data_IF_219944374179
#
_entry.id   IF_219944374179
#
_cell.length_a   1.000
_cell.length_b   1.000
_cell.length_c   1.000
_cell.angle_alpha   90.00
_cell.angle_beta   90.00
_cell.angle_gamma   90.00
#
_symmetry.space_group_name_H-M   'P 1'
#
loop_
_entity.id
_entity.type
_entity.pdbx_description
1 polymer ?
#
# COMPACT_ATOMS: atom_id res chain seq x y z
N UNK A 1 47.32 -36.66 -15.11
CA UNK A 1 47.35 -36.60 -13.50
C UNK A 1 46.56 -35.09 -13.16
N UNK A 2 45.41 -35.34 -13.52
CA UNK A 2 43.85 -34.17 -13.54
C UNK A 2 42.79 -34.45 -12.61
N UNK A 3 43.00 -35.47 -11.63
CA UNK A 3 41.63 -35.97 -10.78
C UNK A 3 41.32 -35.00 -9.89
N UNK A 4 42.60 -34.77 -9.31
CA UNK A 4 42.36 -34.14 -7.89
C UNK A 4 41.92 -32.51 -7.79
N UNK A 5 42.71 -31.88 -9.54
CA UNK A 5 41.89 -30.39 -9.27
C UNK A 5 40.45 -30.47 -9.78
N UNK A 6 40.03 -31.53 -10.39
CA UNK A 6 38.63 -31.68 -10.97
C UNK A 6 37.56 -32.00 -10.05
N UNK A 7 38.56 -32.56 -8.83
CA UNK A 7 37.60 -33.44 -7.71
C UNK A 7 37.17 -32.14 -6.58
N UNK A 8 38.26 -31.13 -6.37
CA UNK A 8 38.43 -30.24 -5.52
C UNK A 8 37.18 -28.71 -6.22
N UNK A 9 37.58 -28.39 -7.50
CA UNK A 9 36.13 -27.72 -8.07
C UNK A 9 35.00 -28.32 -8.04
N UNK A 10 34.14 -29.18 -8.32
CA UNK A 10 33.33 -30.16 -7.84
C UNK A 10 32.93 -29.82 -6.34
N UNK A 11 33.76 -30.56 -5.31
CA UNK A 11 33.29 -29.89 -3.89
C UNK A 11 33.02 -28.87 -3.85
N UNK A 12 34.19 -27.96 -4.20
CA UNK A 12 33.97 -26.10 -4.13
C UNK A 12 32.69 -25.36 -4.25
N UNK A 13 31.78 -25.71 -5.76
CA UNK A 13 31.13 -25.94 -6.94
C UNK A 13 29.77 -26.50 -5.87
N UNK A 14 29.93 -27.50 -5.33
CA UNK A 14 28.86 -27.85 -4.62
C UNK A 14 28.60 -27.38 -3.71
N UNK A 15 28.98 -26.51 -2.67
CA UNK A 15 29.11 -25.48 -1.53
C UNK A 15 28.57 -24.09 -1.88
N UNK A 16 27.86 -24.22 -2.88
CA UNK A 16 27.89 -22.30 -3.45
C UNK A 16 26.63 -22.26 -3.29
N UNK A 17 26.12 -21.32 -3.07
CA UNK A 17 24.43 -20.55 -3.01
C UNK A 17 24.27 -20.91 -4.35
N UNK A 18 22.73 -21.48 -4.05
CA UNK A 18 21.71 -22.17 -6.07
C UNK A 18 21.62 -21.05 -7.02
N UNK A 19 21.42 -20.00 -6.09
CA UNK A 19 21.34 -18.52 -6.77
C UNK A 19 22.68 -18.28 -7.82
N UNK A 20 23.64 -19.15 -7.65
CA UNK A 20 24.97 -19.06 -8.41
C UNK A 20 25.87 -20.53 -8.92
N UNK A 21 25.33 -21.31 -8.37
CA UNK A 21 25.47 -22.82 -8.79
C UNK A 21 25.34 -23.03 -9.90
N UNK A 22 24.02 -22.99 -10.60
CA UNK A 22 24.42 -23.23 -12.14
C UNK A 22 25.02 -22.51 -13.37
N UNK A 23 25.33 -21.00 -12.58
CA UNK A 23 26.08 -19.99 -13.47
C UNK A 23 27.75 -20.51 -13.51
N UNK A 24 28.29 -20.79 -12.34
CA UNK A 24 30.03 -21.64 -12.07
C UNK A 24 29.71 -23.15 -12.91
N UNK A 25 28.57 -23.70 -12.75
CA UNK A 25 29.00 -24.95 -13.82
C UNK A 25 29.08 -24.69 -15.12
N UNK A 26 27.86 -23.46 -15.78
CA UNK A 26 27.91 -23.29 -16.74
C UNK A 26 29.46 -22.41 -17.54
N UNK A 27 30.53 -21.70 -16.67
CA UNK A 27 31.60 -21.58 -16.92
C UNK A 27 32.43 -22.29 -16.86
N UNK A 28 32.70 -23.70 -16.61
CA UNK A 28 33.01 -24.48 -16.41
C UNK A 28 34.53 -24.15 -16.34
N UNK A 29 34.91 -23.63 -14.89
CA UNK A 29 36.38 -23.86 -14.75
C UNK A 29 37.30 -24.66 -14.47
N UNK A 30 38.37 -24.41 -14.75
CA UNK A 30 39.67 -25.20 -15.18
C UNK A 30 40.77 -25.63 -14.16
N UNK A 31 40.57 -24.21 -13.02
CA UNK A 31 41.19 -24.13 -11.60
C UNK A 31 40.68 -23.52 -10.87
N UNK A 32 40.72 -23.86 -9.64
CA UNK A 32 40.30 -23.39 -8.60
C UNK A 32 39.92 -22.17 -8.35
N UNK A 33 41.22 -21.35 -8.81
CA UNK A 33 41.26 -19.93 -8.77
C UNK A 33 40.34 -19.42 -9.95
N UNK A 34 39.78 -19.98 -10.93
CA UNK A 34 38.87 -19.37 -11.58
C UNK A 34 37.63 -19.81 -11.50
N UNK A 35 37.21 -20.56 -10.66
CA UNK A 35 36.16 -20.64 -9.84
C UNK A 35 35.48 -20.04 -8.74
N UNK A 36 36.83 -19.36 -7.63
CA UNK A 36 36.32 -18.29 -6.94
C UNK A 36 36.40 -17.33 -7.35
N UNK A 37 36.62 -16.77 -8.54
CA UNK A 37 36.62 -15.49 -9.23
C UNK A 37 35.70 -15.66 -9.94
N UNK A 38 34.91 -16.38 -10.56
CA UNK A 38 33.49 -16.46 -11.06
C UNK A 38 32.13 -16.46 -10.36
N UNK A 39 32.31 -17.12 -8.79
CA UNK A 39 31.60 -17.23 -7.57
C UNK A 39 31.22 -15.64 -6.88
N UNK A 40 33.08 -15.25 -6.76
CA UNK A 40 32.74 -13.57 -6.28
C UNK A 40 32.33 -12.76 -7.42
N UNK A 41 32.58 -12.84 -8.59
CA UNK A 41 32.01 -11.64 -9.43
C UNK A 41 30.69 -11.74 -9.56
N UNK A 42 29.84 -13.23 -9.27
CA UNK A 42 28.47 -13.30 -9.63
C UNK A 42 28.06 -12.30 -8.08
N UNK A 43 28.45 -13.11 -7.04
CA UNK A 43 27.89 -12.41 -5.96
C UNK A 43 27.74 -10.57 -6.36
N UNK A 44 29.00 -10.26 -6.58
CA UNK A 44 29.17 -8.95 -6.23
C UNK A 44 28.13 -8.40 -7.41
N UNK A 45 27.48 -8.39 -8.80
CA UNK A 45 26.93 -8.43 -9.23
C UNK A 45 25.69 -8.09 -8.87
N UNK A 46 25.17 -9.74 -8.33
CA UNK A 46 23.58 -9.78 -7.55
C UNK A 46 23.46 -8.97 -6.06
N UNK A 47 24.06 -8.18 -5.44
CA UNK A 47 24.61 -7.78 -4.50
C UNK A 47 24.46 -6.11 -4.92
N UNK A 48 25.56 -5.69 -5.90
CA UNK A 48 25.06 -4.36 -6.82
C UNK A 48 23.35 -4.35 -7.29
N UNK A 49 22.92 -5.17 -7.72
CA UNK A 49 21.11 -5.28 -8.69
C UNK A 49 20.28 -5.16 -7.49
N UNK A 50 20.74 -5.64 -6.26
CA UNK A 50 19.84 -5.73 -4.73
C UNK A 50 19.90 -4.31 -4.46
N UNK A 51 21.10 -3.60 -3.95
CA UNK A 51 20.96 -2.59 -3.86
C UNK A 51 20.53 -1.43 -4.83
N UNK A 52 20.84 -1.25 -6.04
CA UNK A 52 19.92 -0.60 -7.13
C UNK A 52 18.30 -0.64 -6.69
N UNK A 53 17.88 -1.71 -6.49
CA UNK A 53 16.38 -1.99 -6.58
C UNK A 53 15.64 -1.73 -5.18
N UNK A 54 16.76 -1.90 -3.81
CA UNK A 54 16.43 -1.57 -2.64
C UNK A 54 16.43 0.99 -2.64
N UNK A 55 17.38 1.29 -3.16
CA UNK A 55 17.08 2.80 -3.25
C UNK A 55 16.50 3.48 -4.29
N UNK A 56 16.05 2.73 -5.45
CA UNK A 56 14.47 2.62 -6.52
C UNK A 56 13.17 2.94 -5.71
N UNK A 57 13.27 1.41 -4.82
CA UNK A 57 12.02 1.13 -4.16
C UNK A 57 12.03 1.98 -2.78
N UNK A 58 13.20 2.83 -2.02
CA UNK A 58 12.89 3.67 -0.88
C UNK A 58 12.56 4.52 -1.53
N UNK A 59 13.36 5.47 -2.57
CA UNK A 59 12.47 6.52 -3.17
C UNK A 59 10.99 6.46 -3.18
N UNK A 60 10.71 5.16 -4.20
CA UNK A 60 9.37 5.54 -4.77
C UNK A 60 8.32 4.92 -3.03
N UNK A 61 8.73 4.74 -2.18
CA UNK A 61 8.30 4.28 -1.10
C UNK A 61 7.72 6.10 -0.40
N UNK A 62 8.88 6.47 -0.04
CA UNK A 62 8.88 7.82 0.50
C UNK A 62 7.95 8.86 -0.20
N UNK A 63 7.77 9.05 -1.66
CA UNK A 63 7.02 9.76 -2.26
C UNK A 63 5.77 9.27 -2.52
N UNK A 64 5.35 7.80 -2.50
CA UNK A 64 4.12 7.25 -1.80
C UNK A 64 3.52 7.33 -0.73
N UNK A 65 4.17 7.93 0.13
CA UNK A 65 4.58 8.17 1.54
C UNK A 65 3.97 9.64 1.55
N UNK A 66 4.60 10.40 1.66
CA UNK A 66 4.38 11.71 0.99
C UNK A 66 3.67 12.16 0.57
N UNK A 67 3.01 11.66 -0.64
CA UNK A 67 1.57 12.11 -1.37
C UNK A 67 0.56 11.80 -0.20
N UNK A 68 0.28 10.91 -0.24
CA UNK A 68 -0.83 10.20 0.64
C UNK A 68 -1.35 11.02 2.05
N UNK A 69 0.45 11.10 2.74
CA UNK A 69 -0.06 12.40 3.96
C UNK A 69 -0.47 13.72 3.68
N UNK A 70 0.09 14.44 2.12
CA UNK A 70 -0.42 15.42 1.83
C UNK A 70 -2.04 15.27 1.45
N UNK A 71 -2.19 14.26 0.71
CA UNK A 71 -3.68 14.73 0.57
C UNK A 71 -4.55 14.56 1.78
N UNK A 72 -4.33 13.36 2.36
CA UNK A 72 -5.30 13.03 3.66
C UNK A 72 -5.30 14.51 4.72
N UNK A 73 -3.97 15.34 4.63
CA UNK A 73 -3.92 16.59 5.33
C UNK A 73 -4.94 17.39 4.25
N UNK A 74 -4.70 17.69 3.19
CA UNK A 74 -6.02 18.63 2.75
C UNK A 74 -7.54 18.35 2.60
N UNK A 75 -7.92 16.81 2.80
CA UNK A 75 -8.74 16.40 3.46
C UNK A 75 -9.16 16.61 4.20
N UNK A 76 -8.43 16.68 5.54
CA UNK A 76 -8.77 17.30 6.62
C UNK A 76 -8.90 19.02 6.94
N UNK A 77 -8.38 19.57 5.88
CA UNK A 77 -8.77 20.82 5.70
C UNK A 77 -10.05 21.45 5.13
N UNK A 78 -10.33 20.23 4.37
CA UNK A 78 -11.48 20.81 3.20
C UNK A 78 -12.56 20.31 4.05
N UNK A 79 -13.02 18.94 4.99
CA UNK A 79 -13.97 19.00 5.44
C UNK A 79 -14.46 20.03 6.57
N UNK A 80 -13.14 20.37 7.42
CA UNK A 80 -13.19 21.02 8.39
C UNK A 80 -13.48 23.04 7.84
N UNK A 81 -13.39 22.61 6.77
CA UNK A 81 -14.34 24.03 5.68
C UNK A 81 -15.68 24.20 5.92
N UNK A 82 -15.94 22.88 5.27
CA UNK A 82 -17.18 22.43 4.82
C UNK A 82 -18.06 22.16 6.36
N UNK A 83 -17.73 22.03 6.89
CA UNK A 83 -18.47 21.83 8.38
C UNK A 83 -18.90 23.04 8.76
N UNK A 84 -17.67 24.29 8.54
CA UNK A 84 -18.34 25.38 9.05
C UNK A 84 -19.47 26.08 8.45
N UNK A 85 -19.16 25.87 7.00
CA UNK A 85 -19.98 26.93 6.04
C UNK A 85 -21.68 26.14 5.71
N UNK A 86 -22.15 25.07 6.82
CA UNK A 86 -22.68 24.24 6.74
C UNK A 86 -23.86 24.35 7.84
N UNK A 87 -23.08 25.49 9.18
CA UNK A 87 -23.88 25.54 10.29
C UNK A 87 -25.19 26.58 10.49
N UNK A 88 -25.31 27.49 9.40
CA UNK A 88 -26.66 28.21 9.00
C UNK A 88 -27.07 28.85 8.07
N UNK A 89 -27.80 28.03 7.14
CA UNK A 89 -29.10 28.44 6.38
C UNK A 89 -29.58 26.88 6.02
N UNK A 90 -30.83 27.52 6.61
CA UNK A 90 -32.04 26.75 6.12
C UNK A 90 -32.81 26.04 7.41
N UNK A 91 -33.93 26.37 8.41
CA UNK A 91 -34.97 26.28 8.67
C UNK A 91 -35.93 27.19 9.63
N UNK A 92 -36.75 28.03 8.89
CA UNK A 92 -38.07 28.80 9.43
C UNK A 92 -38.81 29.04 8.68
N UNK A 93 -39.54 28.22 8.03
CA UNK A 93 -40.99 28.34 8.01
C UNK A 93 -42.08 29.13 7.67
N UNK A 94 -42.58 29.68 6.25
CA UNK A 94 -44.06 29.96 6.84
C UNK A 94 -44.95 29.34 5.49
N UNK A 95 -45.96 28.61 5.92
CA UNK A 95 -46.61 27.60 4.84
C UNK A 95 -47.76 28.55 3.83
N UNK A 96 -48.20 28.05 2.85
CA UNK A 96 -49.15 28.90 2.39
C UNK A 96 -50.36 28.38 2.56
N UNK A 97 -50.68 29.03 3.17
CA UNK A 97 -52.78 29.45 3.09
C UNK A 97 -53.63 28.25 2.83
N UNK A 98 -53.87 27.50 2.79
CA UNK A 98 -55.11 26.43 2.08
C UNK A 98 -56.24 26.56 2.93
N UNK A 99 -57.29 27.80 2.40
CA UNK A 99 -58.59 27.50 2.61
C UNK A 99 -59.59 26.32 1.82
N UNK A 100 -60.00 25.85 3.78
CA UNK A 100 -61.19 24.95 3.13
C UNK A 100 -62.06 25.16 3.76
N UNK A 101 -63.01 25.77 3.81
CA UNK A 101 -64.73 25.88 4.42
C UNK A 101 -65.18 24.23 3.64
N UNK A 102 -65.91 23.47 4.82
CA UNK A 102 -66.97 23.13 4.75
C UNK A 102 -67.05 22.44 6.10
N UNK A 103 -68.10 22.31 6.16
CA UNK A 103 -68.84 20.91 7.28
C UNK A 103 -69.72 21.40 8.52
N UNK A 104 -70.64 21.72 9.24
CA UNK A 104 -71.17 21.60 10.30
C UNK A 104 -71.93 20.07 10.55
N UNK A 105 -71.68 19.31 11.70
CA UNK A 105 -72.54 18.04 12.39
C UNK A 105 -71.81 18.16 13.51
N UNK A 106 -72.68 18.51 14.51
CA UNK A 106 -72.69 18.53 15.87
C UNK A 106 -72.46 16.66 16.80
N UNK A 107 -71.89 17.12 17.87
CA UNK A 107 -72.07 15.98 18.67
C UNK A 107 -71.31 16.32 20.10
N UNK A 108 -71.94 17.00 20.62
CA UNK A 108 -72.14 16.88 22.45
C UNK A 108 -71.42 15.66 23.01
N UNK A 109 -70.40 15.01 23.73
CA UNK A 109 -70.02 14.11 24.57
C UNK A 109 -69.25 14.51 25.82
N UNK A 110 -69.87 14.68 26.99
CA UNK A 110 -69.32 14.49 28.19
C UNK A 110 -68.17 13.70 28.21
N UNK A 111 -66.95 13.31 28.70
CA UNK A 111 -66.21 12.02 29.06
C UNK A 111 -65.43 12.33 30.27
N UNK A 112 -65.50 13.14 31.12
CA UNK A 112 -64.87 13.04 32.45
C UNK A 112 -64.36 11.97 33.00
N UNK A 113 -62.49 11.40 32.99
CA UNK A 113 -62.07 10.48 33.35
C UNK A 113 -61.40 10.89 33.96
N UNK A 114 -61.10 10.69 35.80
CA UNK A 114 -60.50 10.22 36.60
C UNK A 114 -60.80 9.39 37.55
N UNK A 115 -59.91 8.20 37.68
CA UNK A 115 -60.15 7.15 38.76
C UNK A 115 -59.11 7.89 40.10
#
# INVERSE_FOLDING_TARGET
MFSEEADKIEKYVGGLPDMIYGSVVASKPKTMQEAIEIATELMDKKVLTFAERETASKRKLENTLRTTWSQQQQQQHSNKRQNTGRGNQGGRNNAPARVYAVGRAGADRDANVVT
#
